data_IF_906291526518
#
_entry.id   IF_906291526518
#
_cell.length_a   1.000
_cell.length_b   1.000
_cell.length_c   1.000
_cell.angle_alpha   90.00
_cell.angle_beta   90.00
_cell.angle_gamma   90.00
#
_symmetry.space_group_name_H-M   'P 1'
#
loop_
_entity.id
_entity.type
_entity.pdbx_description
1 polymer ?
#
# COMPACT_ATOMS: atom_id res chain seq x y z
N UNK A 1 11.38 -21.51 -19.67
CA UNK A 1 11.35 -20.03 -19.05
C UNK A 1 12.07 -20.14 -18.07
N UNK A 2 13.27 -19.51 -18.40
CA UNK A 2 14.59 -19.44 -16.81
C UNK A 2 14.24 -19.08 -15.64
N UNK A 3 14.33 -19.62 -14.92
CA UNK A 3 14.28 -19.74 -13.37
C UNK A 3 13.45 -18.06 -13.03
N UNK A 4 14.67 -17.12 -13.65
CA UNK A 4 14.46 -15.70 -13.24
C UNK A 4 13.23 -15.06 -13.43
N UNK A 5 12.75 -15.34 -14.80
CA UNK A 5 11.59 -15.11 -15.46
C UNK A 5 10.20 -15.65 -15.04
N UNK A 6 10.85 -16.64 -14.45
CA UNK A 6 9.13 -17.27 -13.30
C UNK A 6 8.73 -16.52 -11.90
N UNK A 7 10.24 -15.84 -11.13
CA UNK A 7 10.23 -15.55 -9.79
C UNK A 7 9.66 -14.06 -9.95
N UNK A 8 10.14 -13.24 -11.24
CA UNK A 8 9.72 -11.98 -11.39
C UNK A 8 7.91 -11.83 -11.79
N UNK A 9 7.50 -13.25 -12.05
CA UNK A 9 6.07 -13.09 -12.99
C UNK A 9 5.63 -13.53 -11.62
N UNK A 10 5.47 -14.29 -10.93
CA UNK A 10 4.99 -14.35 -9.83
C UNK A 10 5.40 -13.22 -8.76
N UNK A 11 5.86 -12.83 -8.39
CA UNK A 11 5.53 -11.42 -7.56
C UNK A 11 5.34 -10.08 -8.08
N UNK A 12 4.79 -10.35 -9.29
CA UNK A 12 4.18 -9.34 -10.44
C UNK A 12 2.69 -9.62 -9.95
N UNK A 13 2.26 -11.23 -9.75
CA UNK A 13 1.05 -11.06 -9.69
C UNK A 13 0.61 -11.40 -8.59
N UNK A 14 1.38 -11.30 -7.16
CA UNK A 14 1.08 -11.33 -5.92
C UNK A 14 0.03 -10.36 -5.36
N UNK A 15 -0.69 -10.09 -4.70
CA UNK A 15 -1.80 -9.28 -4.02
C UNK A 15 -1.52 -9.07 -3.07
N UNK A 16 -0.89 -7.23 -3.18
CA UNK A 16 -0.19 -6.46 -1.76
C UNK A 16 -1.46 -5.90 -1.40
N UNK A 17 -1.59 -5.85 0.20
CA UNK A 17 -2.02 -5.56 1.19
C UNK A 17 -1.33 -3.72 1.37
N UNK A 18 -2.25 -2.89 1.56
CA UNK A 18 -1.68 -1.44 1.36
C UNK A 18 -2.51 -0.96 2.56
N UNK A 19 -2.05 -0.21 3.49
CA UNK A 19 -2.69 0.74 4.84
C UNK A 19 -2.77 2.20 4.06
N UNK A 20 -4.02 2.94 3.99
CA UNK A 20 -3.62 4.45 3.77
C UNK A 20 -4.25 4.88 4.83
N UNK A 21 -2.87 5.68 5.43
CA UNK A 21 -3.20 6.70 6.66
C UNK A 21 -3.53 8.24 6.28
N UNK A 22 -4.56 8.79 7.23
CA UNK A 22 -5.38 10.11 7.34
C UNK A 22 -4.39 11.03 8.63
N UNK A 23 -4.01 11.91 7.88
CA UNK A 23 -3.54 13.27 9.21
C UNK A 23 -5.30 13.59 9.90
N UNK A 24 -5.31 13.61 11.59
CA UNK A 24 -6.12 13.55 11.94
C UNK A 24 -6.30 15.27 11.94
N UNK A 25 -5.19 16.40 11.45
CA UNK A 25 -5.20 17.42 11.29
C UNK A 25 -5.74 18.35 9.90
N UNK A 26 -4.17 17.94 9.08
CA UNK A 26 -4.68 18.51 7.40
C UNK A 26 -5.51 17.25 6.63
N UNK A 27 -5.76 16.17 7.32
CA UNK A 27 -6.06 15.20 6.06
C UNK A 27 -5.12 15.17 5.09
N UNK A 28 -4.08 15.33 4.97
CA UNK A 28 -3.07 14.34 4.08
C UNK A 28 -2.98 12.56 4.14
N UNK A 29 -2.96 12.28 3.01
CA UNK A 29 -3.08 10.78 2.80
C UNK A 29 -1.63 9.95 2.79
N UNK A 30 -1.62 9.34 3.58
CA UNK A 30 -0.33 8.55 2.93
C UNK A 30 -0.23 6.93 2.73
N UNK A 31 -0.09 6.18 1.80
CA UNK A 31 -0.11 5.04 1.63
C UNK A 31 1.15 4.75 1.89
N UNK A 32 1.27 2.90 2.15
CA UNK A 32 2.64 2.41 2.52
C UNK A 32 1.87 0.47 2.76
N UNK A 33 2.96 0.01 2.60
CA UNK A 33 2.72 -1.54 2.58
C UNK A 33 1.95 -1.92 4.07
N UNK A 34 0.98 -2.73 4.15
CA UNK A 34 0.48 -3.15 5.45
C UNK A 34 1.31 -3.95 6.43
N UNK A 35 1.48 -3.58 7.66
CA UNK A 35 2.14 -4.16 8.58
C UNK A 35 1.57 -4.61 9.94
N UNK A 36 2.09 -5.79 10.45
CA UNK A 36 1.15 -6.43 11.36
C UNK A 36 0.65 -5.60 12.35
N UNK A 37 -0.61 -5.88 12.96
CA UNK A 37 -1.08 -5.00 14.19
C UNK A 37 -1.55 -3.80 13.73
N UNK A 38 -1.33 -3.33 12.59
CA UNK A 38 -2.46 -2.23 11.68
C UNK A 38 -4.00 -2.80 11.65
N UNK A 39 -4.95 -2.00 11.93
CA UNK A 39 -6.38 -2.18 12.11
C UNK A 39 -6.93 -0.72 11.61
N UNK A 40 -8.26 -0.38 11.38
CA UNK A 40 -8.43 0.91 10.95
C UNK A 40 -8.85 1.52 12.36
N UNK A 41 -8.60 2.93 12.26
CA UNK A 41 -8.93 4.07 13.69
C UNK A 41 -7.55 4.07 14.58
N UNK A 42 -6.43 2.79 14.08
CA UNK A 42 -5.42 2.99 15.22
C UNK A 42 -4.50 4.32 14.88
N UNK A 43 -4.44 4.72 15.85
CA UNK A 43 -3.58 5.80 15.55
C UNK A 43 -2.24 5.28 15.55
N UNK A 44 -1.44 5.75 14.58
CA UNK A 44 0.14 5.33 14.42
C UNK A 44 1.21 6.29 15.02
N UNK A 45 2.61 5.70 15.05
CA UNK A 45 3.86 6.59 15.15
C UNK A 45 4.28 7.87 14.13
N UNK A 46 3.43 7.03 13.33
CA UNK A 46 4.11 8.04 11.59
C UNK A 46 3.66 9.42 11.80
N UNK A 47 4.36 10.17 12.10
CA UNK A 47 4.21 11.95 11.74
C UNK A 47 3.48 12.10 10.29
N UNK A 48 2.83 13.03 10.09
CA UNK A 48 2.08 13.60 9.33
C UNK A 48 3.29 14.37 8.21
N UNK A 49 3.85 14.41 7.20
CA UNK A 49 4.84 14.72 6.48
C UNK A 49 4.44 16.22 5.71
N UNK A 50 3.67 16.82 6.42
CA UNK A 50 3.10 18.16 6.20
C UNK A 50 3.15 18.76 7.12
N UNK A 51 2.77 18.48 8.00
CA UNK A 51 2.43 19.32 9.32
C UNK A 51 2.74 18.69 11.15
N UNK A 52 3.38 17.40 10.54
CA UNK A 52 4.44 16.88 11.68
C UNK A 52 2.95 15.84 12.69
N UNK A 53 1.37 16.46 12.81
CA UNK A 53 0.86 15.78 13.67
C UNK A 53 0.80 14.26 13.62
N UNK A 54 -0.29 13.79 14.62
CA UNK A 54 -0.29 12.26 14.15
C UNK A 54 -1.16 11.94 12.68
N UNK A 55 -1.08 10.53 12.79
CA UNK A 55 -2.50 10.22 11.69
C UNK A 55 -2.59 8.71 12.10
N UNK A 56 -3.79 8.48 11.53
CA UNK A 56 -4.47 7.17 11.59
C UNK A 56 -4.94 6.60 10.56
N UNK A 57 -4.75 5.41 10.42
CA UNK A 57 -5.21 4.31 9.69
C UNK A 57 -6.82 4.33 9.40
N UNK A 58 -6.63 5.23 8.18
CA UNK A 58 -8.33 5.01 7.55
C UNK A 58 -8.68 3.98 6.37
N UNK A 59 -7.88 3.35 6.13
CA UNK A 59 -8.28 2.27 5.46
C UNK A 59 -7.57 1.04 5.16
N UNK A 60 -7.68 -0.38 5.08
CA UNK A 60 -6.78 -1.53 4.72
C UNK A 60 -7.62 -2.32 3.61
N UNK A 61 -6.79 -1.93 2.83
CA UNK A 61 -7.15 -2.82 1.16
C UNK A 61 -6.07 -3.54 0.52
N UNK A 62 -6.44 -4.70 -0.40
CA UNK A 62 -5.72 -5.36 -1.12
C UNK A 62 -5.77 -4.83 -2.54
N UNK A 63 -4.76 -4.60 -3.30
CA UNK A 63 -4.15 -3.75 -4.94
C UNK A 63 -3.96 -4.97 -5.63
N UNK A 64 -5.17 -5.49 -6.35
CA UNK A 64 -4.96 -6.56 -7.57
C UNK A 64 -3.76 -6.46 -8.33
N UNK A 65 -2.97 -7.37 -8.71
CA UNK A 65 -1.93 -7.12 -10.07
C UNK A 65 -2.87 -6.59 -11.23
N UNK A 66 -2.12 -5.82 -11.83
CA UNK A 66 -2.79 -5.33 -13.36
C UNK A 66 -2.17 -5.95 -14.17
N UNK A 67 -2.34 -7.02 -14.89
CA UNK A 67 -2.17 -7.63 -16.07
C UNK A 67 -2.27 -6.59 -16.94
N UNK A 68 -0.85 -6.31 -17.32
CA UNK A 68 -1.05 -4.91 -18.92
C UNK A 68 -0.77 -6.07 -19.96
N UNK A 69 -1.89 -6.27 -20.74
CA UNK A 69 -2.12 -6.44 -21.63
C UNK A 69 -1.20 -5.83 -23.06
N UNK A 70 -0.11 -5.90 -22.79
CA UNK A 70 0.28 -4.66 -23.89
C UNK A 70 -0.29 -5.65 -25.14
N UNK A 71 -0.65 -4.73 -26.05
CA UNK A 71 -1.24 -4.30 -27.23
C UNK A 71 -0.09 -4.88 -27.58
N UNK A 72 -0.18 -6.61 -28.80
CA UNK A 72 0.68 -6.72 -29.50
C UNK A 72 -0.24 -6.12 -30.62
N UNK A 73 0.45 -5.19 -31.61
CA UNK A 73 0.26 -4.41 -32.50
C UNK A 73 0.89 -4.87 -33.62
#
# INVERSE_FOLDING_TARGET
MSREIIEIVEESLKVKTKTLLECEKCKEKVERDHKEGDYVNKITDEKCPKCSNSMYIKLIYSVQPTVQRSSII
#
